data_IF_643511706259
#
_entry.id   IF_643511706259
#
_cell.length_a   1.000
_cell.length_b   1.000
_cell.length_c   1.000
_cell.angle_alpha   90.00
_cell.angle_beta   90.00
_cell.angle_gamma   90.00
#
_symmetry.space_group_name_H-M   'P 1'
#
loop_
_entity.id
_entity.type
_entity.pdbx_description
1 polymer ?
#
# COMPACT_ATOMS: atom_id res chain seq x y z
N UNK A 1 -37.78 12.32 -64.10
CA UNK A 1 -37.05 11.00 -64.26
C UNK A 1 -35.39 11.02 -64.43
N UNK A 2 -34.88 10.83 -63.58
CA UNK A 2 -33.42 11.30 -63.32
C UNK A 2 -33.00 12.43 -62.66
N UNK A 3 -31.95 12.60 -62.21
CA UNK A 3 -30.63 11.99 -61.51
C UNK A 3 -29.83 12.64 -60.64
N UNK A 4 -29.24 12.00 -59.42
CA UNK A 4 -28.37 12.30 -58.68
C UNK A 4 -27.81 13.32 -58.30
N UNK A 5 -27.51 13.82 -57.30
CA UNK A 5 -26.14 13.42 -56.30
C UNK A 5 -25.36 14.84 -56.23
N UNK A 6 -25.64 16.17 -54.84
CA UNK A 6 -23.84 16.42 -54.52
C UNK A 6 -23.76 16.88 -52.91
N UNK A 7 -23.29 15.74 -52.44
CA UNK A 7 -22.98 16.50 -50.73
C UNK A 7 -21.40 17.35 -51.46
N UNK A 8 -21.25 18.18 -49.36
CA UNK A 8 -20.49 18.70 -49.27
C UNK A 8 -20.41 19.78 -49.41
N UNK A 9 -20.71 21.13 -48.82
CA UNK A 9 -19.65 21.21 -47.49
C UNK A 9 -20.18 21.93 -46.25
N UNK A 10 -19.83 22.03 -45.11
CA UNK A 10 -19.57 22.55 -43.86
C UNK A 10 -19.86 23.57 -43.21
N UNK A 11 -20.13 24.15 -41.97
CA UNK A 11 -19.48 24.78 -41.11
C UNK A 11 -19.62 24.04 -39.72
N UNK A 12 -18.52 23.65 -39.51
CA UNK A 12 -17.91 23.35 -37.76
C UNK A 12 -18.69 24.25 -36.95
N UNK A 13 -19.52 24.51 -35.93
CA UNK A 13 -19.65 25.25 -34.73
C UNK A 13 -18.99 24.53 -33.78
N UNK A 14 -17.62 23.54 -33.62
CA UNK A 14 -17.76 23.16 -32.04
C UNK A 14 -16.37 24.37 -31.61
N UNK A 15 -17.22 25.11 -30.67
CA UNK A 15 -16.37 25.77 -29.94
C UNK A 15 -16.69 24.97 -28.66
N UNK A 16 -15.32 24.52 -28.89
CA UNK A 16 -14.60 24.05 -27.13
C UNK A 16 -13.57 25.32 -27.21
N UNK A 17 -14.35 26.31 -25.73
CA UNK A 17 -14.08 27.07 -25.25
C UNK A 17 -13.29 26.60 -24.07
N UNK A 18 -11.73 26.49 -23.87
CA UNK A 18 -11.31 27.73 -22.89
C UNK A 18 -11.14 26.47 -21.42
N UNK A 19 -10.52 25.82 -21.14
CA UNK A 19 -9.11 26.39 -20.16
C UNK A 19 -9.51 26.68 -18.71
N UNK A 20 -9.65 26.05 -18.21
CA UNK A 20 -9.00 25.21 -16.86
C UNK A 20 -8.17 23.98 -16.79
N UNK A 21 -7.42 23.82 -16.47
CA UNK A 21 -6.71 22.65 -16.27
C UNK A 21 -7.05 22.63 -15.02
N UNK A 22 -8.11 22.05 -14.37
CA UNK A 22 -8.49 21.95 -13.28
C UNK A 22 -7.74 20.25 -12.87
N UNK A 23 -6.64 20.18 -12.02
CA UNK A 23 -6.24 19.09 -12.51
C UNK A 23 -6.66 17.98 -11.27
N UNK A 24 -7.08 17.27 -11.92
CA UNK A 24 -8.31 16.16 -11.21
C UNK A 24 -7.50 14.69 -10.75
N UNK A 25 -6.88 14.91 -9.54
CA UNK A 25 -6.49 13.55 -8.87
C UNK A 25 -6.83 12.18 -8.89
N UNK A 26 -7.99 12.59 -8.85
CA UNK A 26 -8.39 11.27 -8.92
C UNK A 26 -8.48 10.62 -10.25
N UNK A 27 -8.52 10.91 -11.59
CA UNK A 27 -7.93 10.85 -12.82
C UNK A 27 -6.42 10.30 -12.66
N UNK A 28 -5.58 10.90 -12.34
CA UNK A 28 -4.35 11.26 -12.01
C UNK A 28 -4.12 9.66 -11.55
N UNK A 29 -4.48 9.32 -10.31
CA UNK A 29 -4.76 7.89 -9.58
C UNK A 29 -5.05 6.99 -10.50
N UNK A 30 -6.18 7.28 -11.35
CA UNK A 30 -6.70 5.91 -11.54
C UNK A 30 -5.41 5.70 -13.28
N UNK A 31 -5.12 6.63 -13.80
CA UNK A 31 -4.00 6.55 -14.85
C UNK A 31 -2.58 5.81 -14.41
N UNK A 32 -2.07 6.20 -12.98
CA UNK A 32 -0.88 5.77 -12.30
C UNK A 32 -1.14 3.55 -12.38
N UNK A 33 -2.42 3.48 -11.87
CA UNK A 33 -2.73 2.48 -11.53
C UNK A 33 -2.61 1.48 -13.05
N UNK A 34 -2.94 1.95 -13.95
CA UNK A 34 -2.81 1.41 -14.77
C UNK A 34 -1.59 1.47 -15.94
N UNK A 35 -0.83 1.66 -15.46
CA UNK A 35 0.66 1.98 -15.96
C UNK A 35 1.42 0.32 -15.27
N UNK A 36 2.38 0.14 -16.11
CA UNK A 36 3.27 -1.28 -16.07
C UNK A 36 4.40 -0.92 -15.29
N UNK A 37 5.44 -1.57 -14.82
CA UNK A 37 6.21 -1.39 -13.31
C UNK A 37 7.38 -0.51 -13.99
N UNK A 38 7.22 -0.30 -15.66
CA UNK A 38 8.70 0.45 -16.15
C UNK A 38 8.03 2.20 -16.91
N UNK A 39 6.82 2.74 -16.77
CA UNK A 39 5.83 3.48 -16.98
C UNK A 39 6.28 4.21 -15.58
N UNK A 40 6.08 2.94 -14.56
CA UNK A 40 5.71 3.62 -13.19
C UNK A 40 7.54 4.31 -12.49
N UNK A 41 8.23 3.50 -12.75
CA UNK A 41 9.68 4.15 -12.40
C UNK A 41 10.00 5.61 -13.32
N UNK A 42 9.13 5.31 -14.62
CA UNK A 42 9.38 6.82 -15.30
C UNK A 42 8.62 8.06 -14.46
N UNK A 43 7.72 7.49 -14.37
CA UNK A 43 6.68 8.78 -13.70
C UNK A 43 7.12 9.17 -12.48
N UNK A 44 7.87 8.44 -11.55
CA UNK A 44 8.44 8.63 -10.23
C UNK A 44 9.67 9.08 -10.43
N UNK A 45 10.77 9.50 -11.58
CA UNK A 45 11.53 9.93 -12.06
C UNK A 45 10.83 11.22 -12.40
N UNK A 46 10.19 11.48 -13.03
CA UNK A 46 9.20 12.98 -13.16
C UNK A 46 8.91 13.72 -12.63
N UNK A 47 8.14 13.11 -11.60
CA UNK A 47 7.60 13.81 -10.78
C UNK A 47 8.82 14.28 -9.65
N UNK A 48 9.66 13.13 -8.99
CA UNK A 48 10.75 13.97 -8.61
C UNK A 48 11.60 15.34 -9.16
N UNK A 49 11.53 15.09 -10.79
CA UNK A 49 12.02 16.38 -11.06
C UNK A 49 11.23 17.34 -10.88
N UNK A 50 9.94 17.29 -11.60
CA UNK A 50 9.03 18.22 -11.20
C UNK A 50 8.55 19.23 -9.70
N UNK A 51 8.92 18.02 -8.56
CA UNK A 51 9.22 18.42 -7.44
C UNK A 51 10.49 19.60 -7.18
N UNK A 52 11.63 19.42 -7.92
CA UNK A 52 13.23 20.25 -7.95
C UNK A 52 12.25 21.45 -8.55
N UNK A 53 11.92 21.29 -9.69
CA UNK A 53 11.24 22.44 -10.37
C UNK A 53 10.28 23.24 -10.13
N UNK A 54 9.45 22.96 -8.73
CA UNK A 54 8.94 23.73 -7.88
C UNK A 54 7.50 23.50 -8.34
N UNK A 55 6.58 22.42 -9.24
CA UNK A 55 5.16 22.00 -9.52
C UNK A 55 4.63 22.06 -8.16
N UNK A 56 3.23 22.65 -8.01
CA UNK A 56 2.68 22.36 -6.87
C UNK A 56 2.29 21.10 -6.54
N UNK A 57 1.97 20.64 -7.92
CA UNK A 57 1.26 19.45 -7.69
C UNK A 57 2.35 18.30 -7.82
N UNK A 58 3.26 18.39 -7.78
CA UNK A 58 4.29 17.24 -7.71
C UNK A 58 4.29 16.63 -6.58
N UNK A 59 4.16 17.41 -5.47
CA UNK A 59 3.90 16.68 -3.97
C UNK A 59 2.74 15.65 -3.73
N UNK A 60 1.41 16.19 -4.40
CA UNK A 60 0.79 15.24 -4.36
C UNK A 60 0.51 14.07 -5.06
N UNK A 61 1.20 14.16 -6.02
CA UNK A 61 1.30 13.02 -7.26
C UNK A 61 2.43 12.24 -6.61
N UNK A 62 3.69 12.37 -6.40
CA UNK A 62 4.41 11.70 -5.70
C UNK A 62 3.94 10.89 -4.46
N UNK A 63 2.90 11.31 -3.84
CA UNK A 63 2.64 10.97 -2.23
C UNK A 63 1.27 9.35 -2.90
N UNK A 64 1.22 9.99 -3.93
CA UNK A 64 0.21 9.04 -4.81
C UNK A 64 0.99 8.07 -5.17
N UNK A 65 1.97 8.27 -5.74
CA UNK A 65 2.97 7.08 -6.27
C UNK A 65 3.28 6.38 -5.17
N UNK A 66 3.59 6.58 -3.39
CA UNK A 66 4.32 6.32 -2.70
C UNK A 66 3.30 5.71 -2.18
N UNK A 67 1.87 5.62 -2.04
CA UNK A 67 0.30 4.67 -1.80
C UNK A 67 0.18 3.71 -2.85
N UNK A 68 0.84 3.60 -4.37
CA UNK A 68 0.32 2.52 -4.95
C UNK A 68 1.22 0.75 -4.46
N UNK A 69 0.03 -0.01 -4.27
CA UNK A 69 1.02 -0.90 -3.87
C UNK A 69 2.02 -1.99 -5.18
N UNK A 70 1.83 -1.61 -5.97
CA UNK A 70 2.29 -1.95 -7.33
C UNK A 70 3.36 -1.08 -7.31
N UNK A 71 3.93 -0.29 -6.75
CA UNK A 71 5.23 0.82 -7.00
C UNK A 71 6.25 0.73 -6.55
N UNK A 72 7.37 0.74 -7.10
CA UNK A 72 8.33 0.17 -6.64
C UNK A 72 9.39 1.15 -5.11
N UNK A 73 8.30 2.48 -5.22
CA UNK A 73 9.05 2.85 -3.75
C UNK A 73 7.44 3.38 -3.11
N UNK A 74 6.64 2.19 -2.94
CA UNK A 74 5.95 1.89 -2.47
C UNK A 74 6.10 2.02 -0.59
N UNK A 75 5.65 2.76 0.16
CA UNK A 75 5.97 3.02 1.31
C UNK A 75 4.41 3.90 2.16
N UNK A 76 3.28 3.31 2.50
CA UNK A 76 2.50 3.51 3.32
C UNK A 76 3.12 4.63 4.40
N UNK A 77 4.19 4.42 5.40
CA UNK A 77 4.10 5.24 6.07
C UNK A 77 4.66 6.50 4.86
N UNK A 78 5.67 6.39 4.58
CA UNK A 78 6.18 7.51 3.87
C UNK A 78 4.72 8.29 3.34
N UNK A 79 3.92 7.64 2.45
CA UNK A 79 2.94 8.10 1.88
C UNK A 79 1.81 9.28 3.09
N UNK A 80 1.44 8.61 4.20
CA UNK A 80 0.92 8.84 5.34
C UNK A 80 1.60 10.26 5.67
N UNK A 81 3.06 10.40 6.31
CA UNK A 81 3.57 11.36 6.58
C UNK A 81 3.44 13.14 5.89
N UNK A 82 3.63 12.41 4.54
CA UNK A 82 3.24 13.34 3.37
C UNK A 82 2.22 14.19 3.32
N UNK A 83 1.83 13.15 3.65
CA UNK A 83 -0.28 13.82 3.30
C UNK A 83 -0.44 14.45 4.75
N UNK A 84 -0.12 14.06 5.44
CA UNK A 84 -0.59 14.67 7.39
C UNK A 84 0.30 16.03 6.75
N UNK A 85 1.77 16.18 6.51
CA UNK A 85 2.43 17.32 6.18
C UNK A 85 1.99 18.25 4.98
N UNK A 86 1.11 17.80 4.54
CA UNK A 86 0.93 18.70 3.02
C UNK A 86 -0.55 19.54 3.68
N UNK A 87 0.05 21.35 3.51
CA UNK A 87 -1.21 21.70 3.68
C UNK A 87 -2.42 22.04 2.73
N UNK A 88 -3.21 21.35 3.39
CA UNK A 88 -4.77 21.27 2.23
C UNK A 88 -5.53 22.18 2.51
N UNK A 89 -5.29 23.46 3.73
CA UNK A 89 -6.00 24.41 3.73
C UNK A 89 -5.48 25.65 3.08
N UNK A 90 -4.55 26.22 2.40
CA UNK A 90 -4.56 27.60 1.57
C UNK A 90 -4.90 27.39 0.23
N UNK A 91 -5.06 25.72 -0.18
CA UNK A 91 -4.92 25.40 -1.74
C UNK A 91 -6.77 24.81 -1.63
N UNK A 92 -7.58 24.85 -1.04
CA UNK A 92 -8.96 24.46 -1.16
C UNK A 92 -10.05 25.49 -1.80
N UNK A 93 -9.06 26.74 -2.77
CA UNK A 93 -10.26 27.32 -3.78
C UNK A 93 -9.57 27.44 -5.26
N UNK A 94 -7.80 26.47 -5.38
CA UNK A 94 -7.95 27.04 -6.50
C UNK A 94 -6.93 25.53 -6.52
N UNK A 95 -6.84 24.39 -6.30
CA UNK A 95 -6.03 23.76 -7.04
C UNK A 95 -7.02 22.31 -6.54
N UNK A 96 -7.58 22.55 -5.75
CA UNK A 96 -8.73 20.69 -5.30
C UNK A 96 -10.42 21.15 -5.84
N UNK A 97 -10.71 20.86 -6.40
CA UNK A 97 -12.50 20.24 -6.80
C UNK A 97 -12.44 19.68 -5.41
N UNK A 98 -13.86 19.80 -4.87
CA UNK A 98 -14.63 19.53 -3.86
C UNK A 98 -14.50 17.66 -3.87
N UNK A 99 -14.38 16.88 -4.90
CA UNK A 99 -14.48 16.07 -5.43
C UNK A 99 -12.48 15.23 -4.92
N UNK A 100 -11.96 16.03 -5.22
CA UNK A 100 -10.33 15.64 -5.18
C UNK A 100 -10.39 15.93 -3.88
N UNK A 101 -10.90 16.93 -3.08
CA UNK A 101 -10.34 16.86 -1.43
C UNK A 101 -11.16 15.50 -0.88
N UNK A 102 -12.15 15.23 -1.51
CA UNK A 102 -12.91 14.12 -1.00
C UNK A 102 -12.15 12.91 -1.26
N UNK A 103 -11.25 12.51 -1.96
CA UNK A 103 -10.44 11.65 -2.79
C UNK A 103 -9.24 11.63 -1.85
N UNK A 104 -8.59 12.56 -1.69
CA UNK A 104 -7.39 12.88 -1.03
C UNK A 104 -8.00 11.88 0.57
N UNK A 105 -9.03 12.83 1.02
CA UNK A 105 -9.46 12.39 2.61
C UNK A 105 -9.49 10.61 2.56
N UNK A 106 -10.34 10.39 1.89
CA UNK A 106 -10.44 8.66 1.67
C UNK A 106 -9.04 7.97 1.77
N UNK A 107 -8.07 8.63 1.19
CA UNK A 107 -6.79 8.04 0.82
C UNK A 107 -6.03 8.44 1.97
N UNK A 108 -6.22 9.35 2.75
CA UNK A 108 -5.49 9.54 3.65
C UNK A 108 -6.23 8.63 5.22
N UNK A 109 -7.84 8.03 5.13
CA UNK A 109 -8.35 6.72 5.99
C UNK A 109 -7.89 5.82 5.36
N UNK A 110 -7.81 5.21 3.97
CA UNK A 110 -6.63 4.06 3.91
C UNK A 110 -6.02 3.63 4.02
N UNK A 111 -5.02 4.76 3.98
CA UNK A 111 -3.70 4.52 4.37
C UNK A 111 -3.37 4.18 5.95
N UNK A 112 -4.60 4.98 6.59
CA UNK A 112 -4.43 4.73 8.19
C UNK A 112 -4.67 3.47 9.04
N UNK A 113 -5.80 2.48 7.49
CA UNK A 113 -6.62 1.37 7.89
C UNK A 113 -5.02 0.42 7.72
N UNK A 114 -4.33 0.55 6.40
CA UNK A 114 -3.63 -0.46 6.14
C UNK A 114 -1.85 0.14 7.29
N UNK A 115 -1.83 0.90 7.62
CA UNK A 115 -1.41 1.19 9.21
C UNK A 115 -1.26 0.47 10.29
N UNK A 116 -2.48 0.39 10.40
CA UNK A 116 -3.39 -0.08 11.52
C UNK A 116 -2.84 -2.24 11.35
N UNK A 117 -3.50 -2.26 10.50
CA UNK A 117 -3.26 -3.93 10.01
C UNK A 117 -1.79 -4.55 9.79
N UNK A 118 -1.13 -3.29 9.45
CA UNK A 118 0.70 -4.10 9.36
C UNK A 118 0.78 -3.76 10.61
N UNK A 119 0.68 -3.08 11.92
CA UNK A 119 0.74 -2.81 13.35
C UNK A 119 0.55 -4.16 14.10
N UNK A 120 -1.09 -4.79 13.75
CA UNK A 120 -1.72 -5.95 14.32
C UNK A 120 -0.50 -7.46 13.84
N UNK A 121 -0.61 -7.36 12.35
CA UNK A 121 -0.17 -8.09 12.16
C UNK A 121 1.66 -8.49 12.59
N UNK A 122 2.37 -7.49 12.74
CA UNK A 122 3.54 -7.43 13.47
C UNK A 122 3.24 -7.69 14.87
N UNK A 123 2.69 -7.31 15.64
CA UNK A 123 2.25 -7.87 16.86
C UNK A 123 1.88 -8.87 17.62
N UNK A 124 1.13 -9.16 16.37
CA UNK A 124 0.52 -10.95 16.01
C UNK A 124 1.88 -12.09 15.99
N UNK A 125 2.95 -11.46 14.55
CA UNK A 125 4.13 -12.59 14.40
C UNK A 125 5.23 -12.09 15.55
N UNK A 126 5.26 -11.22 16.30
CA UNK A 126 5.81 -11.65 17.70
C UNK A 126 5.26 -12.31 19.02
N UNK A 127 3.90 -12.46 18.87
CA UNK A 127 3.37 -13.23 19.88
C UNK A 127 3.24 -14.89 19.60
N UNK A 128 3.08 -14.97 17.86
CA UNK A 128 3.64 -16.20 17.33
C UNK A 128 5.39 -16.99 17.70
N UNK A 129 5.77 -16.11 17.21
CA UNK A 129 7.65 -16.55 17.27
C UNK A 129 7.75 -16.79 18.85
N UNK A 130 7.30 -15.88 19.87
CA UNK A 130 7.46 -16.68 21.35
C UNK A 130 6.49 -17.38 21.53
N UNK A 131 5.26 -18.25 21.12
CA UNK A 131 4.73 -19.18 21.53
C UNK A 131 5.26 -20.32 20.75
N UNK A 132 6.11 -20.43 19.90
CA UNK A 132 7.00 -21.19 19.24
C UNK A 132 8.13 -21.44 20.05
N UNK A 133 8.83 -20.80 20.58
CA UNK A 133 9.72 -20.61 21.10
C UNK A 133 9.31 -21.57 22.93
N UNK A 134 8.62 -20.72 23.11
CA UNK A 134 8.10 -21.79 24.18
C UNK A 134 7.92 -23.36 24.67
N UNK A 135 6.78 -23.18 23.08
CA UNK A 135 6.24 -24.86 23.04
C UNK A 135 7.65 -26.12 22.34
N UNK A 136 8.66 -25.05 21.70
CA UNK A 136 9.90 -25.70 21.44
C UNK A 136 11.07 -26.30 22.73
N UNK A 137 10.66 -25.10 23.87
CA UNK A 137 11.63 -25.61 25.21
C UNK A 137 10.74 -26.74 25.44
N UNK A 138 9.07 -26.37 25.93
CA UNK A 138 8.43 -27.82 26.76
C UNK A 138 8.64 -28.69 26.16
N UNK A 139 8.74 -29.07 24.64
CA UNK A 139 9.34 -30.44 23.67
C UNK A 139 10.49 -30.43 23.64
N UNK A 140 11.42 -30.04 24.46
CA UNK A 140 12.36 -30.59 24.97
C UNK A 140 12.50 -30.63 25.91
N UNK A 141 12.06 -30.42 27.18
CA UNK A 141 12.02 -30.74 28.61
C UNK A 141 10.96 -32.30 28.75
N UNK A 142 9.94 -32.17 28.19
CA UNK A 142 8.93 -33.54 27.61
C UNK A 142 10.28 -34.45 27.33
N UNK A 143 10.58 -34.34 26.29
CA UNK A 143 11.44 -35.27 25.86
C UNK A 143 12.68 -35.77 26.83
N UNK A 144 13.16 -34.78 27.98
CA UNK A 144 14.26 -35.26 28.55
C UNK A 144 13.65 -35.58 29.98
N UNK A 145 12.10 -35.63 30.32
CA UNK A 145 11.31 -36.34 31.20
C UNK A 145 11.64 -37.92 30.96
N UNK A 146 10.61 -37.45 29.36
CA UNK A 146 10.53 -39.35 28.95
C UNK A 146 11.86 -39.92 28.91
N UNK A 147 13.23 -39.51 28.87
CA UNK A 147 13.99 -40.12 28.77
C UNK A 147 14.33 -40.61 30.44
N UNK A 148 14.18 -39.68 31.65
CA UNK A 148 14.54 -39.72 32.99
C UNK A 148 13.75 -40.85 33.20
N UNK A 149 11.88 -40.91 33.22
CA UNK A 149 10.88 -41.87 33.31
C UNK A 149 11.28 -43.56 33.01
N UNK A 150 12.17 -43.51 31.64
CA UNK A 150 12.37 -44.87 31.19
C UNK A 150 14.03 -45.09 31.57
N UNK A 151 14.63 -44.55 31.92
CA UNK A 151 15.45 -44.59 32.95
C UNK A 151 15.42 -45.58 34.33
N UNK A 152 14.21 -44.94 34.73
CA UNK A 152 13.57 -44.93 36.19
C UNK A 152 12.90 -46.56 35.86
N UNK A 153 12.03 -46.80 35.21
CA UNK A 153 12.06 -48.14 34.53
C UNK A 153 12.80 -49.00 34.49
N UNK A 154 13.86 -48.88 34.07
CA UNK A 154 14.90 -49.68 33.64
C UNK A 154 15.36 -50.16 35.31
N UNK A 155 15.92 -48.83 36.10
CA UNK A 155 16.68 -49.38 37.49
C UNK A 155 15.22 -50.63 38.26
N UNK A 156 14.22 -49.84 38.40
CA UNK A 156 13.21 -50.65 38.80
C UNK A 156 12.62 -51.94 38.55
N UNK A 157 13.03 -52.58 37.52
CA UNK A 157 12.96 -53.37 37.06
C UNK A 157 14.36 -54.33 37.14
N UNK A 158 15.26 -53.78 37.40
CA UNK A 158 16.57 -54.45 37.54
C UNK A 158 16.78 -54.55 38.63
N UNK A 159 15.84 -54.11 40.18
CA UNK A 159 15.88 -54.05 41.03
C UNK A 159 15.06 -54.98 41.85
N UNK A 160 13.50 -55.29 41.05
CA UNK A 160 12.66 -56.31 41.04
C UNK A 160 13.70 -57.66 40.87
N UNK A 161 14.03 -58.03 39.64
CA UNK A 161 14.69 -59.47 39.37
C UNK A 161 16.04 -59.78 40.38
N UNK A 162 16.31 -58.40 41.06
CA UNK A 162 17.60 -59.11 42.17
C UNK A 162 16.88 -59.54 43.20
N UNK A 163 15.54 -59.05 43.84
CA UNK A 163 15.21 -59.51 44.80
C UNK A 163 13.97 -60.24 45.16
N UNK A 164 13.71 -60.76 43.92
CA UNK A 164 13.98 -62.28 44.03
C UNK A 164 14.73 -64.28 44.12
#
# INVERSE_FOLDING_TARGET
MGDSNSSMLESNNSMVESNSDEVNFSHYYLWIKGLNDDEIVQEISQQKSNKQSGYAQADIQLIMLYSLPNSPIHNPYTAKTLLNDYPLAPYIETIFSATDLAFVIMLKDQLNQQLLLLEQLTNYKGAYQQSKKVNAAQQLKINQLNKQIIQLKKIEKTISKRGQ
#
